data_IF_079799624442
#
_entry.id   IF_079799624442
#
_cell.length_a   1.000
_cell.length_b   1.000
_cell.length_c   1.000
_cell.angle_alpha   90.00
_cell.angle_beta   90.00
_cell.angle_gamma   90.00
#
_symmetry.space_group_name_H-M   'P 1'
#
loop_
_entity.id
_entity.type
_entity.pdbx_description
1 polymer ?
#
# COMPACT_ATOMS: atom_id res chain seq x y z
N UNK A 1 37.03 20.48 43.36
CA UNK A 1 36.81 20.81 42.29
C UNK A 1 36.69 20.04 41.27
N UNK A 2 37.83 18.80 41.08
CA UNK A 2 38.06 18.26 40.73
C UNK A 2 36.88 16.78 40.31
N UNK A 3 35.86 16.63 41.20
CA UNK A 3 34.87 15.77 41.40
C UNK A 3 33.38 15.90 41.07
N UNK A 4 33.23 17.29 40.23
CA UNK A 4 32.36 17.66 40.26
C UNK A 4 32.64 17.74 38.11
N UNK A 5 33.72 17.96 37.62
CA UNK A 5 33.55 17.87 36.15
C UNK A 5 33.72 16.12 36.08
N UNK A 6 33.62 14.71 36.62
CA UNK A 6 33.38 13.45 36.45
C UNK A 6 31.69 13.50 36.52
N UNK A 7 31.04 13.89 36.75
CA UNK A 7 29.72 13.76 37.58
C UNK A 7 28.62 14.27 35.89
N UNK A 8 29.31 14.97 35.28
CA UNK A 8 28.94 15.39 34.13
C UNK A 8 29.14 14.80 32.37
N UNK A 9 30.26 13.96 32.68
CA UNK A 9 30.51 12.91 31.80
C UNK A 9 29.88 11.54 31.91
N UNK A 10 28.75 11.31 32.79
CA UNK A 10 28.07 10.22 33.08
C UNK A 10 26.67 10.31 32.49
N UNK A 11 26.42 11.41 32.36
CA UNK A 11 24.92 12.13 32.24
C UNK A 11 24.32 12.36 30.68
N UNK A 12 25.68 12.60 29.83
CA UNK A 12 25.99 12.79 28.59
C UNK A 12 25.63 11.89 27.49
N UNK A 13 25.83 10.82 27.98
CA UNK A 13 25.66 9.46 27.34
C UNK A 13 23.98 8.85 26.95
N UNK A 14 23.04 9.57 27.47
CA UNK A 14 21.55 8.83 27.33
C UNK A 14 20.52 9.86 26.42
N UNK A 15 21.03 10.49 25.03
CA UNK A 15 20.01 11.46 24.59
C UNK A 15 20.22 10.76 23.36
N UNK A 16 20.60 10.18 22.49
CA UNK A 16 20.12 9.43 21.53
C UNK A 16 20.00 8.22 21.07
N UNK A 17 18.97 7.60 21.97
CA UNK A 17 18.47 6.64 21.83
C UNK A 17 16.93 6.49 22.20
N UNK A 18 16.41 6.44 20.53
CA UNK A 18 15.15 6.41 19.96
C UNK A 18 14.93 4.36 20.54
N UNK A 19 13.68 4.74 21.41
CA UNK A 19 13.32 3.34 21.90
C UNK A 19 13.03 2.70 21.04
N UNK A 20 13.88 1.42 20.23
CA UNK A 20 13.72 0.12 19.93
C UNK A 20 12.48 -0.45 20.22
N UNK A 21 11.90 -0.40 21.39
CA UNK A 21 11.64 -1.31 22.09
C UNK A 21 10.14 -1.55 21.99
N UNK A 22 9.52 -0.59 20.67
CA UNK A 22 8.43 -0.24 20.24
C UNK A 22 8.45 -0.68 19.09
N UNK A 23 9.49 -1.15 18.13
CA UNK A 23 9.56 -1.40 16.82
C UNK A 23 8.72 -2.95 16.46
N UNK A 24 7.52 -3.18 15.97
CA UNK A 24 6.85 -3.99 15.53
C UNK A 24 7.86 -4.96 14.95
N UNK A 25 8.24 -6.08 15.17
CA UNK A 25 9.06 -7.20 13.77
C UNK A 25 8.44 -7.69 12.80
N UNK A 26 9.15 -8.09 11.61
CA UNK A 26 8.84 -9.08 10.51
C UNK A 26 7.57 -9.76 11.02
N UNK A 27 7.72 -10.52 12.35
CA UNK A 27 7.18 -11.77 11.89
C UNK A 27 5.77 -11.29 12.99
N UNK A 28 5.67 -10.52 13.61
CA UNK A 28 4.56 -10.10 13.99
C UNK A 28 3.45 -9.68 12.79
N UNK A 29 4.28 -8.52 11.76
CA UNK A 29 3.47 -8.00 10.70
C UNK A 29 2.96 -9.14 9.91
N UNK A 30 3.56 -10.70 9.88
CA UNK A 30 3.37 -11.29 9.45
C UNK A 30 2.39 -12.17 9.28
N UNK A 31 2.30 -12.70 11.23
CA UNK A 31 1.08 -12.91 11.99
C UNK A 31 -0.28 -12.48 11.81
N UNK A 32 -0.37 -10.79 11.89
CA UNK A 32 -1.39 -9.99 11.60
C UNK A 32 -1.75 -10.16 10.44
N UNK A 33 -1.15 -10.37 9.23
CA UNK A 33 -1.97 -10.67 7.91
C UNK A 33 -2.46 -11.94 7.73
N UNK A 34 -1.54 -13.06 8.44
CA UNK A 34 -2.10 -14.46 8.23
C UNK A 34 -3.36 -14.45 9.21
N UNK A 35 -3.72 -13.79 10.12
CA UNK A 35 -4.91 -14.05 11.26
C UNK A 35 -5.52 -12.96 10.57
N UNK A 36 -5.61 -11.59 9.92
CA UNK A 36 -6.68 -11.14 9.27
C UNK A 36 -7.07 -11.49 7.68
N UNK A 37 -6.24 -12.20 6.95
CA UNK A 37 -6.48 -12.89 5.78
C UNK A 37 -7.23 -14.33 6.18
N UNK A 38 -7.04 -15.22 7.17
CA UNK A 38 -7.57 -16.37 8.13
C UNK A 38 -8.91 -16.24 8.38
N UNK A 39 -9.20 -14.93 8.89
CA UNK A 39 -10.89 -14.60 9.76
C UNK A 39 -11.91 -15.04 7.96
N UNK A 40 -11.01 -14.07 6.94
CA UNK A 40 -11.78 -13.49 6.17
C UNK A 40 -12.13 -15.39 5.01
N UNK A 41 -11.29 -15.97 4.74
CA UNK A 41 -11.21 -16.91 4.22
C UNK A 41 -11.61 -18.01 5.10
N UNK A 42 -12.15 -18.40 6.62
CA UNK A 42 -12.83 -19.18 7.06
C UNK A 42 -13.97 -18.96 7.29
N UNK A 43 -14.74 -16.99 6.94
CA UNK A 43 -15.87 -16.48 7.01
C UNK A 43 -16.27 -16.81 5.82
N UNK A 44 -15.78 -16.75 4.38
CA UNK A 44 -16.31 -17.21 3.44
C UNK A 44 -15.10 -18.54 2.56
N UNK A 45 -15.56 -19.48 2.65
CA UNK A 45 -15.05 -20.86 2.40
C UNK A 45 -14.58 -21.02 0.83
N UNK A 46 -15.26 -20.29 0.29
CA UNK A 46 -15.27 -20.13 -1.54
C UNK A 46 -15.21 -18.79 -2.19
N UNK A 47 -14.19 -17.85 -1.22
CA UNK A 47 -13.84 -16.87 -1.81
C UNK A 47 -11.92 -16.44 -1.33
N UNK A 48 -10.99 -17.07 -2.52
CA UNK A 48 -10.14 -16.71 -2.58
C UNK A 48 -9.18 -15.96 -2.21
N UNK A 49 -8.11 -15.29 -2.10
CA UNK A 49 -7.49 -13.88 -1.85
C UNK A 49 -7.47 -13.37 -3.11
N UNK A 50 -7.47 -13.77 -4.26
CA UNK A 50 -7.35 -13.38 -5.62
C UNK A 50 -9.05 -12.54 -5.93
N UNK A 51 -9.58 -13.40 -5.48
CA UNK A 51 -11.56 -13.02 -5.49
C UNK A 51 -11.71 -11.62 -4.86
N UNK A 52 -11.15 -11.51 -3.65
CA UNK A 52 -10.95 -10.02 -3.19
C UNK A 52 -10.87 -8.87 -4.09
N UNK A 53 -9.97 -8.78 -4.99
CA UNK A 53 -9.74 -7.74 -6.05
C UNK A 53 -11.09 -6.97 -6.36
N UNK A 54 -12.13 -7.80 -6.99
CA UNK A 54 -13.63 -7.52 -6.73
C UNK A 54 -14.28 -6.79 -5.91
N UNK A 55 -13.80 -6.99 -4.60
CA UNK A 55 -14.28 -6.38 -3.27
C UNK A 55 -15.61 -6.99 -2.86
N UNK A 56 -16.68 -6.24 -2.79
CA UNK A 56 -18.00 -6.56 -2.28
C UNK A 56 -18.34 -7.77 -3.17
N UNK A 57 -18.26 -7.62 -4.22
CA UNK A 57 -18.72 -8.30 -5.88
C UNK A 57 -17.97 -9.58 -5.34
N UNK A 58 -17.19 -9.80 -4.85
CA UNK A 58 -16.85 -11.29 -4.40
C UNK A 58 -17.12 -12.00 -3.63
N UNK A 59 -18.35 -11.30 -2.74
CA UNK A 59 -18.73 -12.25 -1.54
C UNK A 59 -20.22 -12.67 -1.51
N UNK A 60 -20.70 -14.19 -1.69
CA UNK A 60 -22.18 -14.47 -1.09
C UNK A 60 -23.08 -13.90 -1.18
N UNK A 61 -23.28 -13.26 -0.45
CA UNK A 61 -24.45 -12.56 -0.28
C UNK A 61 -24.67 -11.11 -0.92
N UNK A 62 -23.72 -11.02 -2.04
CA UNK A 62 -24.28 -9.74 -3.18
C UNK A 62 -23.80 -10.65 -4.55
N UNK A 63 -24.17 -12.02 -4.48
CA UNK A 63 -24.40 -12.92 -5.46
C UNK A 63 -24.80 -12.29 -6.61
N UNK A 64 -26.82 -12.16 -6.52
CA UNK A 64 -27.63 -11.14 -6.81
C UNK A 64 -27.17 -10.38 -7.87
N UNK A 65 -26.17 -9.75 -7.27
CA UNK A 65 -25.94 -7.97 -7.73
C UNK A 65 -24.76 -8.20 -8.78
N UNK A 66 -23.46 -9.47 -8.98
CA UNK A 66 -22.84 -9.50 -9.35
C UNK A 66 -23.32 -9.68 -11.07
N UNK A 67 -23.68 -10.06 -11.62
CA UNK A 67 -24.21 -10.34 -12.72
C UNK A 67 -24.42 -8.88 -13.37
N UNK A 68 -25.17 -7.70 -12.38
CA UNK A 68 -25.56 -6.71 -13.03
C UNK A 68 -24.18 -6.14 -12.83
N UNK A 69 -23.05 -6.19 -12.28
CA UNK A 69 -21.73 -5.43 -12.46
C UNK A 69 -20.96 -5.93 -13.35
N UNK A 70 -21.17 -7.25 -13.67
CA UNK A 70 -20.53 -8.14 -14.94
C UNK A 70 -20.83 -7.47 -16.21
N UNK A 71 -22.06 -7.32 -16.33
CA UNK A 71 -22.49 -6.69 -17.59
C UNK A 71 -22.28 -4.89 -17.86
N UNK A 72 -22.04 -4.30 -16.43
CA UNK A 72 -21.61 -2.99 -16.56
C UNK A 72 -19.75 -2.99 -17.06
N UNK A 73 -19.34 -4.19 -16.32
CA UNK A 73 -17.54 -4.19 -16.79
C UNK A 73 -17.60 -4.58 -18.45
N UNK A 74 -18.91 -4.97 -18.96
CA UNK A 74 -18.23 -4.99 -20.67
C UNK A 74 -18.57 -4.23 -21.36
N UNK A 75 -19.49 -3.11 -20.62
CA UNK A 75 -18.90 -1.22 -21.04
C UNK A 75 -19.04 -0.20 -19.77
N UNK A 76 -17.57 -0.47 -19.49
CA UNK A 76 -17.28 0.42 -18.45
C UNK A 76 -17.54 1.81 -18.61
N UNK A 77 -18.77 2.48 -17.12
CA UNK A 77 -19.07 4.12 -17.14
C UNK A 77 -17.15 4.53 -17.82
N UNK A 78 -16.56 4.28 -17.40
CA UNK A 78 -14.64 5.25 -17.34
C UNK A 78 -14.42 5.13 -18.66
N UNK A 79 -14.91 4.26 -19.42
CA UNK A 79 -13.60 3.49 -20.82
C UNK A 79 -13.50 5.07 -21.43
N UNK A 80 -14.70 5.52 -21.55
CA UNK A 80 -14.19 7.39 -22.44
C UNK A 80 -13.29 7.97 -21.78
N UNK A 81 -12.86 7.99 -20.52
CA UNK A 81 -12.00 8.76 -19.54
C UNK A 81 -10.77 7.94 -19.94
N UNK A 82 -10.79 6.33 -19.70
CA UNK A 82 -9.47 6.32 -20.12
C UNK A 82 -9.02 5.96 -21.24
N UNK A 83 -9.74 6.31 -22.37
CA UNK A 83 -8.91 7.04 -23.49
C UNK A 83 -8.39 8.31 -23.53
N UNK A 84 -9.18 9.03 -23.05
CA UNK A 84 -8.16 10.51 -22.98
C UNK A 84 -7.19 10.61 -21.82
N UNK A 85 -7.30 9.62 -21.14
CA UNK A 85 -6.32 9.36 -20.09
C UNK A 85 -4.97 8.91 -21.09
N UNK A 86 -5.34 8.18 -21.81
CA UNK A 86 -4.18 7.54 -22.69
C UNK A 86 -3.61 8.85 -23.50
N UNK A 87 -4.37 9.36 -24.25
CA UNK A 87 -4.27 10.74 -25.06
C UNK A 87 -3.01 11.60 -24.48
N UNK A 88 -3.60 11.89 -23.16
CA UNK A 88 -3.12 12.53 -22.36
C UNK A 88 -1.62 11.67 -21.77
N UNK A 89 -1.64 10.71 -21.37
CA UNK A 89 -0.62 10.11 -21.36
C UNK A 89 0.79 9.98 -22.56
N UNK A 90 0.22 9.56 -23.87
CA UNK A 90 0.94 9.82 -24.63
C UNK A 90 1.26 11.26 -24.79
N UNK A 91 1.08 12.12 -24.59
CA UNK A 91 1.39 13.84 -25.31
C UNK A 91 2.68 13.96 -24.60
N UNK A 92 3.40 14.67 -25.19
CA UNK A 92 4.84 15.16 -24.80
C UNK A 92 4.25 16.12 -24.15
N UNK A 93 5.79 16.34 -23.24
CA UNK A 93 6.02 17.53 -22.19
C UNK A 93 6.79 18.72 -22.68
N UNK A 94 6.28 19.98 -22.22
CA UNK A 94 7.24 21.17 -22.95
C UNK A 94 8.71 20.49 -23.30
N UNK A 95 9.80 19.74 -22.94
CA UNK A 95 10.76 19.21 -22.82
C UNK A 95 11.30 18.06 -23.59
N UNK A 96 9.54 17.69 -24.54
CA UNK A 96 10.01 16.54 -25.79
C UNK A 96 9.24 15.45 -24.89
N UNK A 97 10.00 15.27 -23.63
CA UNK A 97 9.91 13.89 -22.99
C UNK A 97 8.16 13.43 -22.74
N UNK A 98 7.62 12.06 -22.55
CA UNK A 98 6.71 11.53 -22.06
C UNK A 98 6.73 10.82 -20.84
N UNK A 99 4.95 10.43 -20.79
CA UNK A 99 5.33 10.01 -19.17
C UNK A 99 5.72 8.58 -19.39
N UNK A 100 6.31 7.91 -19.87
CA UNK A 100 7.23 6.63 -20.57
C UNK A 100 8.24 6.80 -20.09
N UNK A 101 8.82 7.61 -20.37
CA UNK A 101 10.27 8.27 -19.86
C UNK A 101 10.39 8.08 -18.55
N UNK A 102 9.32 8.46 -17.27
CA UNK A 102 9.65 8.75 -16.01
C UNK A 102 9.70 7.37 -15.20
N UNK A 103 9.97 6.49 -15.83
CA UNK A 103 10.33 4.94 -14.98
C UNK A 103 9.05 4.87 -13.66
N UNK A 104 7.67 5.26 -14.14
CA UNK A 104 6.79 5.22 -13.07
C UNK A 104 6.33 3.61 -12.86
N UNK A 105 6.16 3.16 -11.41
CA UNK A 105 5.75 1.57 -11.63
C UNK A 105 3.71 1.65 -11.83
N UNK A 106 3.32 0.73 -11.98
CA UNK A 106 1.91 0.40 -11.98
C UNK A 106 0.92 0.29 -10.60
N UNK A 107 0.13 1.50 -11.35
CA UNK A 107 -0.66 2.48 -10.50
C UNK A 107 -1.17 1.12 -9.22
N UNK A 108 -1.53 0.09 -8.88
CA UNK A 108 -1.65 -1.03 -8.23
C UNK A 108 -0.57 -1.38 -7.55
N UNK A 109 0.76 -1.00 -7.51
CA UNK A 109 2.07 -1.63 -6.45
C UNK A 109 1.96 -0.78 -5.62
N UNK A 110 1.08 0.78 -5.44
CA UNK A 110 1.04 1.69 -4.09
C UNK A 110 0.37 1.43 -3.33
N UNK A 111 0.62 1.84 -2.13
CA UNK A 111 1.81 2.60 -1.43
C UNK A 111 3.17 1.91 -1.35
N UNK A 112 4.19 2.09 -1.95
CA UNK A 112 5.25 1.62 -1.36
C UNK A 112 6.10 2.31 -0.38
N UNK A 113 6.35 1.38 0.52
CA UNK A 113 7.21 2.14 1.99
C UNK A 113 8.89 2.13 1.11
N UNK A 114 8.90 3.30 1.80
CA UNK A 114 10.62 3.50 1.37
C UNK A 114 11.43 4.08 2.49
N UNK A 115 12.27 3.00 2.85
CA UNK A 115 12.84 3.13 4.32
C UNK A 115 13.81 4.48 3.85
N UNK A 116 14.36 4.45 2.79
CA UNK A 116 15.48 6.40 3.11
C UNK A 116 14.79 7.30 3.66
N UNK A 117 13.60 7.17 3.31
CA UNK A 117 13.06 8.39 3.49
C UNK A 117 11.89 7.91 4.57
N UNK A 118 11.59 7.18 5.07
CA UNK A 118 10.64 6.98 5.78
C UNK A 118 9.08 7.51 5.63
N UNK A 119 9.21 6.92 4.34
CA UNK A 119 7.90 7.82 3.97
C UNK A 119 7.26 6.84 3.11
N UNK A 120 5.83 6.77 2.44
CA UNK A 120 5.47 5.87 1.48
C UNK A 120 5.76 7.16 0.20
N UNK A 121 5.83 6.30 -0.63
CA UNK A 121 6.18 6.76 -2.48
C UNK A 121 5.29 6.24 -2.96
#
# INVERSE_FOLDING_TARGET
MKNILTAVLVAGAFVIGVPAANAISEAEIKKDIEEFQGYFLKRFPGVTLADYSDGVNALPQYAERRANWELLMEFPPYETEMDKAAEEWAKPFANGNTFDDCGLAAGNVYPVYDAATDDLR
#
